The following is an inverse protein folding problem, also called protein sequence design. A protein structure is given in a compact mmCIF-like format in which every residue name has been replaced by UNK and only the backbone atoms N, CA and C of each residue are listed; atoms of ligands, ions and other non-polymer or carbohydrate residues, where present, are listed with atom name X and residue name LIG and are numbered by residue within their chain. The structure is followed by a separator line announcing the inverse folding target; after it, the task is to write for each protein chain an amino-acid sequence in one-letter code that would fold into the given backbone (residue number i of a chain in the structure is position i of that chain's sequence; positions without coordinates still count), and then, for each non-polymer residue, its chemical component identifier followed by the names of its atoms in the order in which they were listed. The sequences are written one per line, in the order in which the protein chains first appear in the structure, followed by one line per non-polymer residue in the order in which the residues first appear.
data_IF_915716162940
#
_entry.id   IF_915716162940
#
_cell.length_a   1.000
_cell.length_b   1.000
_cell.length_c   1.000
_cell.angle_alpha   90.00
_cell.angle_beta   90.00
_cell.angle_gamma   90.00
#
_symmetry.space_group_name_H-M   'P 1'
#
loop_
_entity.id
_entity.type
_entity.pdbx_description
1 polymer ?
#
# COMPACT_ATOMS: atom_id res chain seq x y z
N UNK A 1 -6.51 4.90 29.28
CA UNK A 1 -7.23 4.27 28.04
C UNK A 1 -7.93 5.22 27.16
N UNK A 2 -8.59 6.52 27.05
CA UNK A 2 -8.93 7.15 25.93
C UNK A 2 -8.08 7.58 24.10
N UNK A 3 -7.06 7.86 24.65
CA UNK A 3 -5.54 8.03 24.16
C UNK A 3 -5.51 6.91 23.22
N UNK A 4 -5.02 4.94 23.70
CA UNK A 4 -4.91 4.38 22.89
C UNK A 4 -6.40 3.94 22.20
N UNK A 5 -7.91 3.84 22.62
CA UNK A 5 -8.64 3.73 21.97
C UNK A 5 -9.32 4.88 20.94
N UNK A 6 -8.38 5.92 20.89
CA UNK A 6 -8.73 7.15 20.05
C UNK A 6 -7.05 6.63 18.74
N UNK A 7 -6.41 6.63 19.01
CA UNK A 7 -5.37 5.85 18.27
C UNK A 7 -5.69 4.45 17.26
N UNK A 8 -6.19 3.52 18.10
CA UNK A 8 -6.60 2.29 17.43
C UNK A 8 -7.86 3.00 16.56
N UNK A 9 -8.99 4.13 16.78
CA UNK A 9 -9.73 4.26 16.08
C UNK A 9 -9.36 4.67 14.57
N UNK A 10 -9.04 6.00 14.73
CA UNK A 10 -8.05 6.94 13.92
C UNK A 10 -6.99 5.99 12.54
N UNK A 11 -6.32 4.60 13.22
CA UNK A 11 -5.48 3.64 12.64
C UNK A 11 -6.45 2.95 11.35
N UNK A 12 -7.46 2.41 12.56
CA UNK A 12 -8.75 1.96 11.50
C UNK A 12 -9.51 2.69 10.50
N UNK A 13 -9.72 4.09 11.10
CA UNK A 13 -10.09 4.77 9.83
C UNK A 13 -8.99 4.76 8.45
N UNK A 14 -8.15 4.74 8.93
CA UNK A 14 -6.71 4.61 7.84
C UNK A 14 -6.36 3.93 6.77
N UNK A 15 -7.30 2.22 7.52
CA UNK A 15 -6.82 1.74 6.71
C UNK A 15 -8.15 1.25 5.10
N UNK A 16 -8.89 2.46 5.89
CA UNK A 16 -10.17 2.37 4.73
C UNK A 16 -9.95 2.66 3.31
N UNK A 17 -8.81 3.63 3.16
CA UNK A 17 -8.16 4.20 2.27
C UNK A 17 -7.52 3.07 1.46
N UNK A 18 -6.57 2.20 1.68
CA UNK A 18 -6.34 1.48 0.47
C UNK A 18 -7.59 0.16 0.25
N UNK A 19 -8.35 -0.31 1.05
CA UNK A 19 -9.24 -1.55 1.35
C UNK A 19 -10.39 -0.55 0.02
N UNK A 20 -10.46 0.47 -0.52
CA UNK A 20 -11.65 0.68 -1.48
C UNK A 20 -10.68 0.53 -2.60
N UNK A 21 -10.01 0.40 -2.95
CA UNK A 21 -8.88 0.35 -4.02
C UNK A 21 -9.00 -1.10 -4.48
N UNK A 22 -9.81 -1.69 -3.51
CA UNK A 22 -9.45 -3.41 -4.11
C UNK A 22 -10.79 -3.80 -4.84
N UNK A 23 -12.32 -3.39 -4.89
CA UNK A 23 -13.44 -3.43 -5.61
C UNK A 23 -12.76 -3.36 -7.12
N UNK A 24 -12.03 -2.03 -7.01
CA UNK A 24 -11.97 -1.21 -8.59
C UNK A 24 -11.15 -2.00 -9.16
N UNK A 25 -9.89 -2.72 -8.46
CA UNK A 25 -9.12 -3.79 -9.61
C UNK A 25 -9.90 -5.02 -9.55
N UNK A 26 -10.56 -5.77 -8.59
CA UNK A 26 -11.06 -6.42 -8.63
C UNK A 26 -11.89 -6.85 -10.26
N UNK A 27 -12.81 -5.84 -10.18
CA UNK A 27 -13.49 -5.39 -11.55
C UNK A 27 -12.64 -5.71 -12.54
N UNK A 28 -11.60 -5.17 -12.79
CA UNK A 28 -10.85 -5.10 -13.92
C UNK A 28 -10.47 -6.17 -13.92
N UNK A 29 -9.23 -6.97 -12.69
CA UNK A 29 -9.53 -8.20 -13.27
C UNK A 29 -10.52 -9.12 -14.13
N UNK A 30 -11.07 -9.39 -13.45
CA UNK A 30 -12.78 -9.55 -14.08
C UNK A 30 -12.92 -9.50 -15.61
N UNK A 31 -12.98 -7.99 -15.84
CA UNK A 31 -13.34 -7.92 -16.91
C UNK A 31 -12.29 -8.20 -17.95
N UNK A 32 -11.14 -8.13 -17.79
CA UNK A 32 -9.71 -8.11 -18.29
C UNK A 32 -9.89 -10.18 -18.74
N UNK A 33 -10.27 -10.77 -17.38
CA UNK A 33 -10.30 -11.82 -17.61
C UNK A 33 -11.49 -12.69 -18.43
N UNK A 34 -12.53 -11.80 -18.64
CA UNK A 34 -13.52 -12.23 -19.72
C UNK A 34 -13.41 -11.87 -20.91
N UNK A 35 -12.57 -11.08 -21.09
CA UNK A 35 -12.15 -10.49 -23.03
C UNK A 35 -10.94 -11.61 -23.08
N UNK A 36 -10.45 -11.88 -21.97
CA UNK A 36 -8.73 -13.14 -22.14
C UNK A 36 -9.12 -14.51 -22.27
N UNK A 37 -10.16 -14.94 -22.05
CA UNK A 37 -10.52 -16.10 -21.96
C UNK A 37 -11.12 -16.89 -22.96
N UNK A 38 -10.21 -17.58 -24.12
CA UNK A 38 -10.60 -18.32 -25.27
C UNK A 38 -11.98 -19.11 -25.16
N UNK A 39 -12.48 -19.71 -24.01
CA UNK A 39 -13.50 -20.39 -23.70
C UNK A 39 -14.76 -19.38 -23.85
N UNK A 40 -14.86 -17.82 -24.03
CA UNK A 40 -15.67 -17.26 -24.58
C UNK A 40 -15.69 -17.16 -25.65
N UNK A 41 -14.58 -16.93 -26.36
CA UNK A 41 -14.21 -16.80 -27.76
C UNK A 41 -15.70 -18.36 -28.75
N UNK A 42 -15.94 -19.21 -28.24
CA UNK A 42 -17.02 -20.20 -28.33
C UNK A 42 -18.57 -19.43 -28.55
N UNK A 43 -18.92 -18.55 -27.67
CA UNK A 43 -20.03 -17.51 -27.81
C UNK A 43 -20.17 -16.62 -28.49
N UNK A 44 -19.12 -16.00 -28.24
CA UNK A 44 -19.00 -14.76 -29.20
C UNK A 44 -17.88 -14.63 -30.00
N UNK A 45 -17.70 -14.60 -31.37
CA UNK A 45 -16.73 -14.79 -32.18
C UNK A 45 -15.86 -13.80 -32.64
N UNK A 46 -16.16 -12.15 -32.31
CA UNK A 46 -15.64 -11.19 -31.67
C UNK A 46 -14.28 -11.50 -30.83
N UNK A 47 -15.11 -11.72 -30.18
CA UNK A 47 -13.33 -12.05 -28.11
C UNK A 47 -12.29 -13.56 -29.15
N UNK A 48 -12.56 -14.38 -30.16
CA UNK A 48 -11.91 -15.04 -30.81
C UNK A 48 -10.99 -14.31 -31.57
N UNK A 49 -10.67 -13.06 -32.00
CA UNK A 49 -9.48 -12.86 -32.33
C UNK A 49 -8.41 -12.34 -31.37
N UNK A 50 -6.47 -13.64 -31.96
CA UNK A 50 -5.83 -13.47 -31.06
C UNK A 50 -5.21 -11.78 -30.24
N UNK A 51 -5.80 -10.90 -30.81
CA UNK A 51 -5.75 -9.36 -30.49
C UNK A 51 -6.23 -9.18 -29.26
N UNK A 52 -7.76 -9.31 -29.07
CA UNK A 52 -8.55 -8.76 -27.91
C UNK A 52 -8.13 -9.84 -26.78
N UNK A 53 -8.17 -11.00 -26.85
CA UNK A 53 -7.29 -12.01 -26.09
C UNK A 53 -6.52 -11.13 -25.42
N UNK A 54 -5.26 -11.08 -26.09
CA UNK A 54 -3.95 -10.49 -25.74
C UNK A 54 -4.17 -9.18 -24.85
N UNK A 55 -5.22 -8.35 -25.30
CA UNK A 55 -5.67 -6.76 -24.69
C UNK A 55 -6.22 -7.06 -23.31
N UNK A 56 -6.98 -8.39 -23.16
CA UNK A 56 -7.94 -8.53 -22.14
C UNK A 56 -6.70 -9.31 -21.16
N UNK A 57 -6.16 -10.35 -21.30
CA UNK A 57 -5.19 -10.57 -20.23
C UNK A 57 -3.91 -9.56 -19.97
N UNK A 58 -3.45 -8.57 -21.08
CA UNK A 58 -2.62 -7.28 -20.72
C UNK A 58 -3.53 -6.81 -19.25
N UNK A 59 -5.26 -6.77 -19.44
CA UNK A 59 -5.44 -5.18 -18.46
C UNK A 59 -5.66 -6.61 -17.29
N UNK A 60 -5.99 -7.75 -17.43
CA UNK A 60 -5.89 -8.65 -16.52
C UNK A 60 -4.95 -9.10 -15.53
N UNK A 61 -3.47 -9.00 -15.79
CA UNK A 61 -2.46 -9.19 -15.62
C UNK A 61 -1.90 -7.93 -14.85
N UNK A 62 -1.86 -6.81 -16.25
CA UNK A 62 -1.55 -5.45 -15.09
C UNK A 62 -2.20 -5.04 -13.69
N UNK A 63 -3.47 -5.83 -13.84
CA UNK A 63 -4.02 -5.46 -12.74
C UNK A 63 -4.36 -6.46 -11.07
N UNK A 64 -3.37 -7.44 -11.42
CA UNK A 64 -3.41 -8.47 -10.77
C UNK A 64 -1.64 -7.98 -9.79
N UNK A 65 -1.05 -6.91 -10.83
CA UNK A 65 0.18 -6.35 -10.07
C UNK A 65 -0.24 -5.92 -9.29
N UNK A 66 -1.06 -5.04 -8.87
CA UNK A 66 -1.61 -4.09 -7.80
C UNK A 66 -1.85 -5.26 -6.94
N UNK A 67 -2.66 -5.98 -6.92
CA UNK A 67 -2.99 -7.29 -5.66
C UNK A 67 -1.67 -7.84 -4.88
N UNK A 68 -0.49 -8.04 -6.03
CA UNK A 68 0.51 -8.69 -5.20
C UNK A 68 1.47 -7.59 -5.13
N UNK A 69 1.39 -6.31 -5.29
CA UNK A 69 2.13 -5.37 -4.09
C UNK A 69 1.00 -4.34 -3.39
N UNK A 70 0.12 -5.47 -2.85
CA UNK A 70 -0.78 -4.71 -1.79
C UNK A 70 -0.22 -4.35 -0.67
N UNK A 71 0.80 -4.90 0.08
CA UNK A 71 1.92 -5.02 0.77
C UNK A 71 2.00 -3.01 0.97
N UNK A 72 2.82 -2.63 -0.40
CA UNK A 72 3.04 -1.02 -0.64
C UNK A 72 2.14 -0.58 -0.42
N UNK A 73 0.81 -0.59 -1.21
CA UNK A 73 -0.45 0.64 -0.82
C UNK A 73 -0.83 0.56 0.03
N UNK A 74 -0.90 -0.76 1.44
CA UNK A 74 -1.26 -0.25 3.23
C UNK A 74 -0.14 0.50 3.35
N UNK A 75 1.92 -0.01 3.08
CA UNK A 75 2.36 0.91 4.07
C UNK A 75 2.33 2.23 3.71
N UNK A 76 2.16 2.69 2.40
CA UNK A 76 2.05 4.07 2.22
C UNK A 76 0.63 4.55 2.44
N UNK A 77 -0.62 4.20 2.65
CA UNK A 77 -1.90 4.37 2.76
C UNK A 77 -2.09 4.94 3.80
N UNK A 78 -1.72 4.11 5.49
CA UNK A 78 -1.82 4.49 6.51
C UNK A 78 -1.29 5.55 6.82
N UNK A 79 -0.18 5.81 6.93
CA UNK A 79 0.75 7.12 7.36
C UNK A 79 0.14 8.30 6.53
N UNK A 80 -1.01 8.42 5.63
CA UNK A 80 -1.22 9.27 4.78
C UNK A 80 -2.84 9.53 5.54
N UNK A 81 -3.49 8.19 5.86
CA UNK A 81 -4.22 8.26 6.59
C UNK A 81 -4.55 8.72 8.12
N UNK A 82 -3.31 8.44 8.53
CA UNK A 82 -3.04 8.91 9.74
C UNK A 82 -2.62 10.19 10.14
N UNK A 83 -1.53 10.82 9.07
CA UNK A 83 -1.21 12.45 8.79
C UNK A 83 -3.05 13.49 8.79
N UNK A 84 -2.73 14.36 9.52
CA UNK A 84 -3.82 15.82 9.27
C UNK A 84 -2.93 16.64 8.29
N UNK A 85 -1.47 16.52 8.39
CA UNK A 85 -0.98 17.97 7.47
C UNK A 85 -0.10 17.36 6.65
N UNK A 86 0.85 17.86 5.83
CA UNK A 86 1.71 17.18 5.12
C UNK A 86 1.93 16.11 4.40
N UNK A 87 0.38 15.81 3.78
CA UNK A 87 0.46 14.36 3.47
C UNK A 87 0.99 13.72 2.61
N UNK A 88 1.26 14.29 1.86
CA UNK A 88 2.54 13.88 0.45
C UNK A 88 4.21 13.33 1.42
N UNK A 89 4.25 14.31 2.25
CA UNK A 89 5.47 14.22 3.03
C UNK A 89 5.19 12.52 3.70
N UNK A 90 4.38 12.20 4.54
CA UNK A 90 3.71 11.22 5.06
C UNK A 90 4.07 10.32 4.07
N UNK A 91 3.50 10.12 3.02
CA UNK A 91 3.45 9.39 1.79
C UNK A 91 4.83 8.86 1.64
N UNK A 92 5.78 9.68 1.53
CA UNK A 92 7.44 9.35 0.86
C UNK A 92 7.68 8.81 2.44
N UNK A 93 7.47 9.36 3.62
CA UNK A 93 8.09 8.22 4.77
C UNK A 93 7.58 7.01 4.54
N UNK A 94 6.46 6.49 4.79
CA UNK A 94 5.92 5.69 4.34
C UNK A 94 6.47 4.81 3.42
N UNK A 95 7.14 5.00 2.27
CA UNK A 95 6.86 4.12 0.93
C UNK A 95 8.41 4.03 1.51
N UNK A 96 9.56 4.67 2.15
CA UNK A 96 11.01 4.53 2.29
C UNK A 96 11.28 3.77 3.72
N UNK A 97 9.75 3.45 4.53
CA UNK A 97 10.43 2.69 5.19
C UNK A 97 9.89 1.60 5.40
N UNK A 98 9.19 1.07 3.98
CA UNK A 98 8.67 -0.38 2.99
C UNK A 98 10.21 -0.48 2.61
N UNK A 99 10.48 0.34 2.27
CA UNK A 99 11.90 -0.45 1.26
C UNK A 99 12.94 -0.60 1.88
N UNK A 100 12.94 0.34 2.60
CA UNK A 100 14.19 -0.01 4.21
C UNK A 100 13.86 -1.63 5.08
N UNK A 101 12.72 -1.98 5.05
CA UNK A 101 12.06 -3.05 5.73
C UNK A 101 11.95 -4.24 4.59
N UNK A 102 11.86 -4.13 3.28
CA UNK A 102 12.55 -5.26 2.68
C UNK A 102 13.94 -5.78 2.65
N UNK A 103 14.59 -4.18 2.62
CA UNK A 103 16.25 -4.74 2.37
C UNK A 103 16.64 -5.84 3.76
N UNK A 104 16.22 -5.01 4.59
CA UNK A 104 16.63 -5.53 6.28
C UNK A 104 16.11 -6.96 6.42
N UNK A 105 15.06 -7.42 5.69
CA UNK A 105 14.54 -8.75 5.45
C UNK A 105 15.53 -9.38 4.68
N UNK A 106 15.94 -9.13 3.78
CA UNK A 106 16.47 -9.46 2.91
C UNK A 106 18.00 -10.29 3.86
N UNK A 107 18.68 -9.24 4.32
CA UNK A 107 20.01 -8.85 4.76
C UNK A 107 19.49 -10.07 6.21
N UNK A 108 18.41 -9.68 6.85
CA UNK A 108 18.16 -11.24 7.90
C UNK A 108 18.17 -12.59 7.28
N UNK A 109 17.64 -12.47 6.16
CA UNK A 109 16.90 -13.58 5.70
C UNK A 109 18.80 -14.99 4.79
N UNK A 110 19.43 -13.79 4.48
CA UNK A 110 21.31 -14.22 4.68
C UNK A 110 21.99 -14.54 5.90
N UNK A 111 21.84 -13.50 6.57
CA UNK A 111 22.56 -14.07 7.85
C UNK A 111 21.90 -15.17 8.37
N UNK A 112 20.62 -16.16 8.33
CA UNK A 112 20.19 -17.12 8.87
C UNK A 112 20.46 -18.41 7.85
N UNK A 113 21.00 -17.89 6.60
CA UNK A 113 21.58 -19.07 5.33
C UNK A 113 20.44 -19.31 5.17
N UNK A 114 18.74 -18.74 5.05
CA UNK A 114 17.59 -19.24 4.49
C UNK A 114 17.26 -18.75 3.35
N UNK A 115 18.61 -18.23 2.41
CA UNK A 115 17.88 -16.91 1.34
C UNK A 115 17.68 -18.72 0.65
N UNK A 116 16.62 -18.77 0.05
CA UNK A 116 16.01 -20.05 -1.31
C UNK A 116 16.47 -19.13 -2.59
N UNK A 117 16.59 -20.30 -3.18
CA UNK A 117 17.39 -20.04 -4.60
C UNK A 117 15.59 -20.06 -5.33
N UNK A 118 15.90 -18.87 -6.53
CA UNK A 118 14.95 -18.77 -7.07
C UNK A 118 13.52 -19.37 -7.42
N UNK A 119 13.88 -20.55 -7.42
CA UNK A 119 12.71 -22.13 -8.26
C UNK A 119 12.16 -22.34 -6.33
N UNK A 120 12.79 -21.98 -5.33
CA UNK A 120 12.60 -23.08 -4.29
C UNK A 120 11.98 -21.59 -3.52
N UNK A 121 11.66 -20.46 -3.98
CA UNK A 121 10.91 -19.12 -2.95
C UNK A 121 9.87 -19.53 -2.41
N UNK A 122 9.07 -19.54 -2.87
CA UNK A 122 7.64 -19.85 -2.76
C UNK A 122 7.08 -21.15 -2.02
N UNK A 123 8.35 -22.06 -1.88
CA UNK A 123 7.97 -23.29 -1.40
C UNK A 123 8.75 -23.18 0.37
N UNK A 124 9.47 -21.72 0.45
CA UNK A 124 10.26 -21.31 1.61
C UNK A 124 9.62 -19.97 2.31
N UNK A 125 8.39 -19.69 1.47
CA UNK A 125 7.81 -18.79 2.20
C UNK A 125 8.19 -17.55 1.66
N UNK A 126 9.31 -17.28 0.86
CA UNK A 126 9.69 -16.06 0.35
C UNK A 126 9.20 -15.43 -1.18
N UNK A 127 9.64 -13.95 -1.20
CA UNK A 127 8.48 -13.38 -2.40
C UNK A 127 9.74 -12.30 -2.50
N UNK A 128 9.53 -12.09 -4.18
CA UNK A 128 10.44 -10.85 -4.52
C UNK A 128 9.42 -10.06 -4.24
N UNK A 129 9.42 -8.69 -3.66
CA UNK A 129 9.40 -6.84 -3.98
C UNK A 129 10.27 -6.52 -4.13
N UNK A 130 9.87 -5.23 -5.08
CA UNK A 130 10.67 -3.83 -5.57
C UNK A 130 12.59 -4.56 -5.81
N UNK A 131 12.44 -5.79 -6.20
CA UNK A 131 13.92 -6.66 -6.41
C UNK A 131 14.71 -6.93 -4.99
N UNK A 132 13.99 -6.68 -4.33
CA UNK A 132 14.35 -7.99 -2.68
C UNK A 132 13.83 -8.90 -2.53
N UNK A 133 14.12 -10.06 -2.07
CA UNK A 133 13.44 -11.38 -1.42
C UNK A 133 13.44 -11.02 0.15
N UNK A 134 12.09 -11.24 0.52
CA UNK A 134 11.75 -10.90 1.74
C UNK A 134 10.48 -11.83 2.12
N UNK A 135 10.01 -12.65 2.97
CA UNK A 135 9.00 -13.26 3.93
C UNK A 135 7.60 -13.13 3.21
N UNK A 136 6.94 -13.72 2.62
CA UNK A 136 5.43 -13.43 1.85
C UNK A 136 4.49 -13.09 3.34
N UNK A 137 4.76 -12.15 4.21
CA UNK A 137 3.71 -11.65 5.07
C UNK A 137 2.29 -10.94 4.21
N UNK A 138 2.68 -10.75 3.28
CA UNK A 138 1.37 -10.16 2.50
C UNK A 138 0.99 -8.91 3.40
N UNK A 139 -0.35 -8.60 2.92
CA UNK A 139 -0.74 -6.65 3.46
C UNK A 139 -0.32 -6.90 4.96
N UNK A 140 -0.07 -7.80 5.60
CA UNK A 140 0.48 -7.58 6.94
C UNK A 140 1.92 -7.01 7.37
N UNK A 141 2.42 -7.16 6.39
CA UNK A 141 3.94 -6.75 6.10
C UNK A 141 3.76 -4.62 5.88
N UNK A 142 2.56 -4.81 5.34
CA UNK A 142 2.44 -2.98 4.89
C UNK A 142 1.82 -2.48 6.27
N UNK A 143 1.06 -3.17 6.57
CA UNK A 143 0.37 -2.56 7.40
C UNK A 143 0.94 -2.36 9.59
N UNK A 144 2.54 -3.47 9.26
CA UNK A 144 3.22 -3.14 10.22
C UNK A 144 4.32 -2.35 10.01
N UNK A 145 4.51 -1.97 8.31
CA UNK A 145 5.62 -0.72 8.34
C UNK A 145 4.27 0.71 8.19
N UNK A 146 3.51 0.32 7.67
CA UNK A 146 3.06 1.68 8.09
C UNK A 146 2.32 2.11 9.15
N UNK A 147 2.33 0.81 10.25
CA UNK A 147 1.64 1.57 11.54
C UNK A 147 2.80 2.10 12.20
N UNK A 148 4.25 1.57 11.78
CA UNK A 148 6.03 1.52 12.58
C UNK A 148 5.83 3.16 12.36
N UNK A 149 5.86 3.75 10.35
CA UNK A 149 6.04 4.86 9.95
C UNK A 149 5.17 6.02 10.29
N UNK A 150 3.89 5.68 10.23
CA UNK A 150 2.77 6.87 11.22
C UNK A 150 3.06 6.95 12.24
N UNK A 151 3.43 6.07 13.76
CA UNK A 151 3.91 6.20 14.97
C UNK A 151 5.31 7.14 14.74
N UNK A 152 5.63 6.81 13.96
CA UNK A 152 7.57 7.17 13.94
C UNK A 152 7.35 8.98 13.79
N UNK A 153 6.16 8.97 12.29
CA UNK A 153 5.99 10.13 12.18
C UNK A 153 5.50 11.22 13.00
N UNK A 154 4.48 10.34 13.95
CA UNK A 154 3.75 11.37 15.05
C UNK A 154 4.75 11.63 16.31
N UNK A 155 5.22 10.98 16.51
CA UNK A 155 6.60 10.85 17.74
C UNK A 155 8.16 12.14 16.89
N UNK A 156 8.14 11.94 15.75
CA UNK A 156 9.63 12.72 15.85
C UNK A 156 9.07 14.12 15.03
N UNK A 157 7.67 14.47 14.69
CA UNK A 157 7.04 15.81 14.32
C UNK A 157 6.16 16.64 15.38
N UNK A 158 5.82 15.80 16.97
CA UNK A 158 5.14 15.75 17.75
C UNK A 158 3.29 16.18 17.20
N UNK A 159 3.27 15.63 15.94
CA UNK A 159 1.89 16.21 15.44
C UNK A 159 0.78 15.12 16.40
N UNK A 160 0.76 15.78 17.62
CA UNK A 160 -0.78 15.70 17.83
C UNK A 160 -1.73 16.27 17.06
N UNK A 161 -2.37 15.59 15.97
CA UNK A 161 -3.17 16.54 14.80
C UNK A 161 -4.43 16.61 15.56
N UNK A 162 -4.76 16.46 17.22
CA UNK A 162 -6.24 16.57 18.04
C UNK A 162 -6.35 18.55 17.04
N UNK A 163 -7.65 18.50 16.18
CA UNK A 163 -8.72 18.92 15.83
C UNK A 163 -8.84 20.47 16.54
N UNK A 164 -8.53 20.92 17.59
CA UNK A 164 -8.24 22.07 18.36
C UNK A 164 -7.88 23.75 17.62
N UNK A 165 -7.47 23.70 16.18
CA UNK A 165 -6.83 25.01 15.70
C UNK A 165 -8.07 25.24 14.68
N UNK A 166 -8.44 24.61 13.71
CA UNK A 166 -8.86 25.03 12.28
C UNK A 166 -10.61 23.65 12.15
N UNK A 167 -11.38 24.47 13.21
CA UNK A 167 -12.85 24.24 12.69
C UNK A 167 -13.07 25.97 12.40
N UNK A 168 -13.59 25.85 10.79
CA UNK A 168 -15.02 27.02 10.71
C UNK A 168 -15.32 25.76 9.46
N UNK A 169 -16.90 26.02 9.70
CA UNK A 169 -17.61 25.96 8.63
C UNK A 169 -17.98 27.17 7.85
N UNK A 170 -17.41 28.52 8.49
CA UNK A 170 -17.22 29.93 7.40
C UNK A 170 -16.12 30.69 7.55
N UNK A 171 -14.65 30.49 7.64
CA UNK A 171 -13.61 31.34 7.28
C UNK A 171 -12.66 30.81 6.22
N UNK A 172 -12.45 32.12 5.60
CA UNK A 172 -11.47 32.12 4.52
C UNK A 172 -10.28 32.55 5.41
N UNK A 173 -8.92 31.55 5.38
CA UNK A 173 -7.70 32.35 5.91
C UNK A 173 -7.43 31.30 6.95
N UNK A 174 -7.10 30.16 7.11
CA UNK A 174 -6.11 29.96 8.10
C UNK A 174 -4.27 30.10 7.60
N UNK A 175 -4.17 30.81 7.89
CA UNK A 175 -2.63 31.29 7.64
C UNK A 175 -1.90 30.12 8.63
N UNK A 176 -1.13 29.62 8.00
CA UNK A 176 0.25 28.70 8.56
C UNK A 176 1.25 30.24 9.19
N UNK A 177 1.51 29.70 10.20
CA UNK A 177 2.47 30.63 10.92
C UNK A 177 3.88 29.47 10.33
N UNK A 178 4.35 30.32 9.25
CA UNK A 178 5.68 30.38 8.64
C UNK A 178 6.85 29.97 9.79
N UNK A 179 6.81 29.65 10.86
CA UNK A 179 8.24 29.94 11.58
C UNK A 179 8.74 28.33 11.91
N UNK A 180 9.31 27.31 10.99
CA UNK A 180 9.79 26.46 11.58
C UNK A 180 10.54 26.01 10.46
N UNK A 181 10.90 26.79 9.35
CA UNK A 181 11.91 26.77 8.53
C UNK A 181 12.97 27.94 8.67
N UNK A 182 14.14 27.05 10.00
CA UNK A 182 15.31 27.31 10.57
C UNK A 182 15.37 26.66 11.86
N UNK A 183 15.94 25.08 12.30
CA UNK A 183 17.58 25.45 12.27
C UNK A 183 17.74 24.03 12.12
#
# INVERSE_FOLDING_TARGET
MKRAVNALQNFGKSLYGPVLILPIVGLFIAFGNVLGNGNLAKYLPLLGHPFIQNIGQLIAKSAVSVLVNLALIFAVGIPVGLAARDKGYAELIGLVTFIVFINAMNITLQLQGQLAAPEQMKAAGQSMVLGGQMLKMGVFAGILTGALSGYSLISVTGMNLTYSACHPANAPICRCPLSTIRE
#
